data_IF_231412618874
#
_entry.id   IF_231412618874
#
_cell.length_a   1.000
_cell.length_b   1.000
_cell.length_c   1.000
_cell.angle_alpha   90.00
_cell.angle_beta   90.00
_cell.angle_gamma   90.00
#
_symmetry.space_group_name_H-M   'P 1'
#
loop_
_entity.id
_entity.type
_entity.pdbx_description
1 polymer ?
#
# COMPACT_ATOMS: atom_id res chain seq x y z
N UNK A 1 -8.21 -0.96 27.31
CA UNK A 1 -7.71 -1.30 26.38
C UNK A 1 -7.61 0.41 25.33
N UNK A 2 -8.63 0.98 25.04
CA UNK A 2 -8.99 2.25 24.49
C UNK A 2 -7.91 3.22 25.33
N UNK A 3 -8.37 3.59 26.15
CA UNK A 3 -7.11 4.59 26.76
C UNK A 3 -5.70 4.10 27.05
N UNK A 4 -5.33 2.94 26.52
CA UNK A 4 -3.73 2.69 26.25
C UNK A 4 -3.35 3.17 24.96
N UNK A 5 -4.38 2.67 24.03
CA UNK A 5 -4.08 3.52 22.80
C UNK A 5 -3.82 5.19 22.69
N UNK A 6 -4.73 5.83 23.57
CA UNK A 6 -4.44 7.29 24.25
C UNK A 6 -2.98 7.49 24.46
N UNK A 7 -2.62 7.02 25.38
CA UNK A 7 -1.19 7.23 26.04
C UNK A 7 -0.21 6.91 25.24
N UNK A 8 -0.41 7.08 23.81
CA UNK A 8 1.29 6.71 22.97
C UNK A 8 1.70 7.66 22.41
N UNK A 9 1.17 9.11 23.07
CA UNK A 9 1.73 10.15 22.31
C UNK A 9 2.36 10.89 23.57
N UNK A 10 2.76 10.35 24.92
CA UNK A 10 3.40 11.37 25.63
C UNK A 10 5.29 11.62 25.16
N UNK A 11 5.57 12.55 25.60
CA UNK A 11 6.78 13.20 24.79
C UNK A 11 8.05 12.16 25.56
N UNK A 12 8.77 11.59 25.59
CA UNK A 12 10.07 10.92 26.08
C UNK A 12 10.60 12.85 26.78
N UNK A 13 11.02 12.93 28.20
CA UNK A 13 11.57 13.35 28.55
C UNK A 13 13.28 13.32 28.30
N UNK A 14 13.28 13.64 27.38
CA UNK A 14 15.32 14.10 27.54
C UNK A 14 15.67 14.66 26.27
N UNK A 15 15.82 16.25 26.05
CA UNK A 15 16.88 16.54 25.73
C UNK A 15 16.83 17.97 25.08
N UNK A 16 17.39 18.81 25.81
CA UNK A 16 17.38 20.00 25.65
C UNK A 16 17.82 20.67 24.17
N UNK A 17 18.46 20.51 23.47
CA UNK A 17 18.98 20.34 22.11
C UNK A 17 17.26 21.45 21.27
N UNK A 18 17.15 22.75 21.44
CA UNK A 18 16.27 23.56 20.25
C UNK A 18 16.63 24.01 19.32
N UNK A 19 16.19 22.75 18.38
CA UNK A 19 16.47 22.82 17.28
C UNK A 19 16.19 24.17 16.16
N UNK A 20 16.47 24.85 15.12
CA UNK A 20 15.49 25.77 14.55
C UNK A 20 14.68 25.69 14.26
N UNK A 21 13.66 24.37 13.64
CA UNK A 21 12.74 23.81 13.04
C UNK A 21 11.43 23.31 14.23
N UNK A 22 11.96 23.62 15.77
CA UNK A 22 10.67 23.00 16.94
C UNK A 22 9.56 24.18 16.73
N UNK A 23 10.35 25.37 16.36
CA UNK A 23 9.44 26.67 16.42
C UNK A 23 8.15 26.27 15.11
N UNK A 24 8.09 25.58 14.41
CA UNK A 24 7.54 25.13 13.00
C UNK A 24 6.81 23.84 13.67
N UNK A 25 7.08 23.18 14.46
CA UNK A 25 6.40 22.34 14.44
C UNK A 25 5.09 21.58 14.95
N UNK A 26 4.62 23.14 15.46
CA UNK A 26 2.88 23.16 16.13
C UNK A 26 2.43 22.31 16.61
N UNK A 27 3.56 22.08 17.82
CA UNK A 27 3.13 20.92 19.00
C UNK A 27 3.32 19.52 18.78
N UNK A 28 3.78 18.78 16.94
CA UNK A 28 4.45 17.91 16.95
C UNK A 28 5.26 17.39 17.92
N UNK A 29 5.59 16.09 18.53
CA UNK A 29 6.57 15.87 19.22
C UNK A 29 7.56 15.47 18.65
N UNK A 30 8.79 15.58 18.87
CA UNK A 30 10.10 15.96 18.29
C UNK A 30 10.67 14.08 17.85
N UNK A 31 10.42 13.52 18.93
CA UNK A 31 10.22 12.35 19.29
C UNK A 31 9.28 11.33 19.59
N UNK A 32 9.53 10.15 18.88
CA UNK A 32 8.06 8.63 19.24
C UNK A 32 8.75 7.48 19.44
N UNK A 33 8.06 7.46 20.56
CA UNK A 33 8.37 5.97 21.09
C UNK A 33 7.70 4.89 19.13
N UNK A 34 8.28 4.42 19.12
CA UNK A 34 8.30 3.58 18.12
C UNK A 34 7.94 2.49 18.05
N UNK A 35 6.87 1.47 17.55
CA UNK A 35 6.70 0.04 17.57
C UNK A 35 7.40 -1.07 17.20
N UNK A 36 8.06 -1.84 18.44
CA UNK A 36 9.16 -2.48 17.99
C UNK A 36 8.51 -4.06 17.38
N UNK A 37 7.82 -4.57 16.40
CA UNK A 37 7.24 -5.04 15.99
C UNK A 37 7.18 -4.98 14.14
N UNK A 38 6.74 -6.27 13.95
CA UNK A 38 6.99 -6.21 12.08
C UNK A 38 5.68 -5.22 11.95
N UNK A 39 5.84 -4.91 10.30
CA UNK A 39 4.42 -4.54 9.80
C UNK A 39 3.42 -5.41 10.31
N UNK A 40 3.12 -6.94 9.96
CA UNK A 40 1.77 -7.63 10.28
C UNK A 40 1.72 -7.10 11.69
N UNK A 41 2.29 -7.35 12.77
CA UNK A 41 2.21 -7.42 14.20
C UNK A 41 1.63 -6.26 14.07
N UNK A 42 1.80 -4.82 13.62
CA UNK A 42 1.30 -3.81 13.64
C UNK A 42 -0.10 -3.58 13.41
N UNK A 43 -0.20 -4.31 11.50
CA UNK A 43 -2.07 -4.01 11.20
C UNK A 43 -2.25 -5.37 12.23
N UNK A 44 -2.41 -6.66 12.89
CA UNK A 44 -3.14 -7.63 13.72
C UNK A 44 -3.56 -7.01 14.64
N UNK A 45 -2.70 -6.23 15.63
CA UNK A 45 -3.13 -5.39 16.91
C UNK A 45 -4.39 -4.76 17.02
N UNK A 46 -4.02 -3.78 15.94
CA UNK A 46 -5.73 -3.17 15.13
C UNK A 46 -7.06 -3.79 15.17
N UNK A 47 -6.25 -4.84 14.09
CA UNK A 47 -7.60 -6.04 13.89
C UNK A 47 -8.23 -6.41 15.35
N UNK A 48 -7.33 -6.66 16.09
CA UNK A 48 -8.02 -7.06 17.49
C UNK A 48 -8.91 -6.16 18.18
N UNK A 49 -8.29 -4.58 18.04
CA UNK A 49 -9.03 -3.71 18.55
C UNK A 49 -10.48 -3.01 17.92
N UNK A 50 -10.26 -3.33 16.25
CA UNK A 50 -11.44 -3.16 15.33
C UNK A 50 -12.04 -3.96 14.78
N UNK A 51 -11.97 -5.22 14.83
CA UNK A 51 -12.31 -6.33 14.30
C UNK A 51 -13.61 -6.10 12.54
N UNK A 52 -14.23 -5.65 13.22
CA UNK A 52 -15.25 -5.35 12.63
C UNK A 52 -15.65 -4.04 11.42
N UNK A 53 -14.39 -2.82 12.09
CA UNK A 53 -13.93 -2.06 11.29
C UNK A 53 -13.69 -2.58 9.65
N UNK A 54 -13.88 -1.64 8.69
CA UNK A 54 -13.61 -1.91 7.33
C UNK A 54 -12.02 -1.13 7.36
N UNK A 55 -11.26 -2.43 6.49
CA UNK A 55 -9.89 -1.82 6.50
C UNK A 55 -9.66 -1.50 4.77
N UNK A 56 -10.57 -1.96 4.03
CA UNK A 56 -10.30 -0.93 2.85
C UNK A 56 -11.53 -1.26 1.73
N UNK A 57 -12.20 -0.52 0.75
CA UNK A 57 -13.05 -1.07 -0.20
C UNK A 57 -12.15 -1.15 -1.36
N UNK A 58 -12.34 -2.62 -2.15
CA UNK A 58 -12.35 -2.22 -3.46
C UNK A 58 -13.03 -3.05 -4.56
N UNK A 59 -13.38 -1.85 -5.62
CA UNK A 59 -14.88 -1.01 -6.06
C UNK A 59 -16.19 -1.74 -5.81
N UNK A 60 -16.36 -1.51 -4.96
CA UNK A 60 -17.38 -1.35 -4.05
C UNK A 60 -17.92 -2.74 -3.36
N UNK A 61 -17.17 -3.34 -2.84
CA UNK A 61 -16.69 -4.56 -1.58
C UNK A 61 -15.89 -4.08 -0.72
N UNK A 62 -16.36 -4.40 0.33
CA UNK A 62 -15.58 -3.81 1.67
C UNK A 62 -15.12 -5.16 2.14
N UNK A 63 -14.07 -5.02 2.85
CA UNK A 63 -13.39 -5.92 3.46
C UNK A 63 -13.10 -5.51 5.01
N UNK A 64 -13.23 -6.07 6.01
CA UNK A 64 -12.96 -5.91 7.55
C UNK A 64 -11.55 -6.43 8.14
N UNK A 65 -11.33 -5.77 8.75
CA UNK A 65 -10.21 -6.37 9.46
C UNK A 65 -9.95 -7.27 9.92
N UNK A 66 -10.63 -8.04 10.47
CA UNK A 66 -11.10 -9.59 11.10
C UNK A 66 -10.80 -9.92 9.56
N UNK A 67 -11.72 -9.81 9.04
CA UNK A 67 -11.62 -10.80 7.25
C UNK A 67 -10.09 -10.34 6.19
N UNK A 68 -9.52 -9.14 6.35
CA UNK A 68 -7.98 -8.74 6.05
C UNK A 68 -7.18 -10.32 6.59
N UNK A 69 -7.50 -9.93 7.63
CA UNK A 69 -6.19 -10.73 8.72
C UNK A 69 -6.34 -12.38 7.88
N UNK A 70 -7.31 -12.86 8.37
CA UNK A 70 -7.91 -14.16 7.95
C UNK A 70 -7.34 -14.50 6.61
N UNK A 71 -7.34 -13.62 5.87
CA UNK A 71 -6.92 -13.89 4.29
C UNK A 71 -5.43 -13.91 3.96
N UNK A 72 -4.72 -12.95 4.93
CA UNK A 72 -3.57 -13.02 5.03
C UNK A 72 -2.70 -14.16 5.45
N UNK A 73 -3.54 -14.51 6.97
CA UNK A 73 -2.87 -16.08 7.29
C UNK A 73 -3.13 -17.00 6.34
N UNK A 74 -4.22 -17.17 5.74
CA UNK A 74 -4.41 -18.11 4.81
C UNK A 74 -3.03 -17.95 3.50
N UNK A 75 -2.75 -16.81 3.24
CA UNK A 75 -2.14 -16.40 1.82
C UNK A 75 -0.55 -16.96 2.43
N UNK A 76 -0.12 -16.71 4.07
CA UNK A 76 0.69 -17.21 4.48
C UNK A 76 1.37 -18.35 4.72
N UNK A 77 0.13 -19.44 5.35
CA UNK A 77 0.03 -20.99 4.79
C UNK A 77 0.28 -21.55 3.53
N UNK A 78 -0.27 -20.60 2.37
CA UNK A 78 -0.01 -21.30 0.97
C UNK A 78 1.59 -20.86 0.55
N UNK A 79 2.09 -19.85 0.75
CA UNK A 79 3.65 -19.66 0.85
C UNK A 79 4.39 -20.32 1.26
N UNK A 80 4.24 -20.65 2.60
CA UNK A 80 4.92 -21.94 3.52
C UNK A 80 4.34 -23.42 2.65
N UNK A 81 3.52 -23.48 2.21
CA UNK A 81 2.85 -24.89 1.42
C UNK A 81 3.51 -25.21 0.10
N UNK A 82 4.41 -23.61 -0.27
CA UNK A 82 4.52 -23.95 -1.80
C UNK A 82 6.39 -23.68 -1.84
N UNK A 83 6.47 -23.55 -0.50
CA UNK A 83 8.22 -24.09 -0.22
C UNK A 83 8.81 -22.40 0.03
N UNK A 84 8.37 -21.44 0.41
CA UNK A 84 8.91 -19.90 0.35
C UNK A 84 9.28 -20.11 2.06
N UNK A 85 10.15 -19.61 2.11
CA UNK A 85 11.18 -19.43 3.77
C UNK A 85 11.28 -18.27 4.19
N UNK A 86 11.86 -18.22 5.44
CA UNK A 86 12.14 -16.77 5.90
C UNK A 86 13.56 -16.61 5.11
N UNK A 87 13.45 -15.13 5.11
CA UNK A 87 14.63 -14.81 4.21
C UNK A 87 14.74 -14.34 2.60
N UNK A 88 13.43 -15.48 2.29
CA UNK A 88 13.50 -15.53 0.59
C UNK A 88 12.99 -14.38 0.54
N UNK A 89 12.83 -13.97 -1.22
CA UNK A 89 12.50 -12.69 -1.49
C UNK A 89 11.24 -13.17 -2.71
N UNK A 90 10.07 -12.18 -2.26
CA UNK A 90 8.51 -12.87 -2.67
C UNK A 90 8.35 -11.46 -3.70
N UNK A 91 8.23 -11.77 -5.12
CA UNK A 91 8.00 -10.63 -6.41
C UNK A 91 6.16 -10.14 -6.00
N UNK A 92 6.01 -8.79 -5.60
CA UNK A 92 4.88 -8.57 -6.24
C UNK A 92 4.61 -7.70 -6.97
N UNK A 93 4.07 -7.98 -7.69
CA UNK A 93 3.95 -7.05 -9.31
C UNK A 93 2.50 -6.85 -9.72
N UNK A 94 1.98 -6.12 -8.44
CA UNK A 94 0.17 -5.65 -8.96
C UNK A 94 -0.02 -4.47 -8.51
N UNK A 95 -1.26 -4.00 -8.70
CA UNK A 95 -1.67 -3.05 -8.75
C UNK A 95 -2.50 -2.66 -7.54
N UNK A 96 -2.62 -1.66 -6.63
CA UNK A 96 -3.88 -1.26 -5.53
C UNK A 96 -5.00 -2.44 -5.14
N UNK A 97 -4.84 -3.62 -5.00
CA UNK A 97 -5.72 -4.47 -4.93
C UNK A 97 -5.76 -5.49 -3.72
N UNK A 98 -6.78 -6.19 -3.34
CA UNK A 98 -6.95 -7.14 -1.91
C UNK A 98 -5.92 -8.12 -2.48
N UNK A 99 -5.75 -8.50 -3.22
CA UNK A 99 -4.55 -9.63 -2.90
C UNK A 99 -3.29 -9.11 -2.99
N UNK A 100 -2.74 -8.08 -3.36
CA UNK A 100 -1.47 -7.34 -3.41
C UNK A 100 -1.15 -7.02 -1.89
N UNK A 101 -2.72 -6.72 -0.80
CA UNK A 101 -2.63 -6.30 0.87
C UNK A 101 -2.74 -7.63 1.07
N UNK A 102 -3.37 -8.48 0.90
CA UNK A 102 -3.25 -10.12 1.28
C UNK A 102 -1.61 -10.81 1.46
N UNK A 103 -0.88 -10.79 0.21
CA UNK A 103 0.38 -11.01 -0.19
C UNK A 103 1.34 -10.16 0.44
N UNK A 104 1.20 -9.29 0.53
CA UNK A 104 2.27 -8.03 1.66
C UNK A 104 2.43 -8.81 2.46
N UNK A 105 1.80 -9.03 3.75
CA UNK A 105 1.41 -9.04 4.69
C UNK A 105 2.02 -10.35 4.72
N UNK A 106 1.30 -11.02 4.07
CA UNK A 106 1.57 -12.61 4.94
C UNK A 106 2.90 -13.20 4.00
N UNK A 107 3.59 -12.72 3.63
CA UNK A 107 5.07 -12.31 3.23
C UNK A 107 5.87 -11.81 3.99
N UNK A 108 5.56 -10.63 4.89
CA UNK A 108 6.31 -10.15 5.90
C UNK A 108 5.53 -11.36 7.23
N UNK A 109 4.56 -11.68 7.59
CA UNK A 109 4.32 -12.86 8.48
C UNK A 109 5.04 -14.01 8.92
N UNK A 110 5.58 -14.40 7.38
CA UNK A 110 6.77 -15.59 7.43
C UNK A 110 7.98 -15.09 7.84
N UNK A 111 8.25 -13.93 7.54
CA UNK A 111 9.74 -13.54 7.31
C UNK A 111 10.62 -13.47 6.17
N UNK A 112 9.59 -13.33 5.05
CA UNK A 112 10.34 -13.35 3.81
C UNK A 112 10.25 -11.91 3.67
N UNK A 113 10.77 -11.30 2.34
CA UNK A 113 11.38 -10.04 2.16
C UNK A 113 10.17 -10.00 0.55
N UNK A 114 9.33 -8.78 0.85
CA UNK A 114 8.02 -7.96 -0.36
C UNK A 114 9.61 -7.54 -1.19
N UNK A 115 9.44 -8.08 -2.38
CA UNK A 115 10.22 -7.18 -3.68
C UNK A 115 8.40 -6.91 -4.52
N UNK A 116 9.07 -5.39 -4.32
CA UNK A 116 8.16 -4.77 -4.92
C UNK A 116 7.98 -3.94 -6.11
N UNK A 117 7.29 -4.25 -7.41
CA UNK A 117 7.89 -3.55 -8.88
C UNK A 117 6.75 -3.34 -9.67
N UNK A 118 6.83 -1.98 -10.17
CA UNK A 118 5.66 -1.55 -11.22
C UNK A 118 5.54 -3.10 -12.50
N UNK A 119 4.19 -3.70 -12.68
CA UNK A 119 3.73 -4.27 -13.01
C UNK A 119 3.55 -4.15 -14.82
N UNK A 120 3.61 -3.03 -14.82
CA UNK A 120 3.70 -2.62 -16.24
C UNK A 120 5.51 -2.19 -16.83
N UNK A 121 6.24 -2.12 -15.94
CA UNK A 121 7.79 -2.45 -16.69
C UNK A 121 7.83 -3.44 -17.34
N UNK A 122 8.98 -2.98 -18.34
CA UNK A 122 9.49 -4.08 -19.74
C UNK A 122 9.59 -5.22 -18.69
N UNK A 123 9.91 -5.93 -20.05
CA UNK A 123 10.28 -7.66 -19.86
C UNK A 123 11.93 -7.52 -18.87
N UNK A 124 12.81 -7.05 -19.48
CA UNK A 124 14.54 -6.63 -19.31
C UNK A 124 14.35 -6.11 -18.08
N UNK A 125 13.90 -4.85 -17.70
CA UNK A 125 13.56 -4.28 -16.03
C UNK A 125 13.12 -5.71 -14.98
N UNK A 126 11.93 -6.00 -15.44
CA UNK A 126 11.46 -7.27 -14.44
C UNK A 126 12.59 -8.52 -14.35
N UNK A 127 13.28 -8.67 -15.32
CA UNK A 127 14.55 -10.12 -15.66
C UNK A 127 15.22 -8.95 -14.34
N UNK A 128 15.75 -8.05 -14.76
CA UNK A 128 16.82 -7.05 -13.50
C UNK A 128 16.09 -7.13 -12.00
N UNK A 129 14.98 -7.04 -11.67
CA UNK A 129 14.16 -6.87 -10.25
C UNK A 129 14.62 -8.09 -10.04
N UNK A 130 14.26 -9.20 -10.76
CA UNK A 130 13.89 -10.53 -10.24
C UNK A 130 15.07 -11.44 -9.78
N UNK A 131 16.49 -10.90 -10.90
CA UNK A 131 17.63 -11.67 -10.64
C UNK A 131 18.32 -10.46 -9.61
N UNK A 132 18.20 -9.43 -9.66
CA UNK A 132 19.07 -8.73 -8.16
C UNK A 132 18.08 -9.09 -7.08
N UNK A 133 17.05 -9.02 -6.70
CA UNK A 133 16.12 -9.07 -5.45
C UNK A 133 16.49 -11.07 -5.24
N UNK A 134 16.92 -11.74 -5.88
CA UNK A 134 17.19 -13.29 -5.80
C UNK A 134 15.50 -13.58 -5.75
N UNK A 135 14.74 -13.34 -6.41
CA UNK A 135 13.21 -13.58 -6.01
C UNK A 135 12.93 -14.99 -6.62
N UNK A 136 12.43 -16.00 -5.47
CA UNK A 136 11.58 -17.31 -5.58
C UNK A 136 10.62 -17.34 -6.28
N UNK A 137 9.80 -16.26 -5.80
CA UNK A 137 8.12 -16.56 -6.26
C UNK A 137 7.79 -15.26 -6.33
N UNK A 138 7.23 -15.08 -7.43
CA UNK A 138 6.13 -14.18 -8.07
C UNK A 138 4.58 -14.05 -8.17
N UNK A 139 3.68 -12.67 -7.77
CA UNK A 139 2.63 -12.97 -7.53
C UNK A 139 2.47 -12.07 -8.65
N UNK A 140 1.39 -11.82 -9.52
CA UNK A 140 0.72 -10.82 -11.04
C UNK A 140 -0.77 -11.14 -10.47
N UNK A 141 -1.12 -10.25 -11.50
CA UNK A 141 -2.14 -10.43 -12.32
C UNK A 141 -2.24 -11.36 -13.56
N UNK A 142 -3.23 -11.67 -13.95
CA UNK A 142 -3.03 -12.53 -15.23
C UNK A 142 -3.26 -11.78 -16.57
N UNK A 143 -3.51 -10.58 -16.41
CA UNK A 143 -3.18 -9.69 -17.85
C UNK A 143 -1.49 -9.57 -18.10
N UNK A 144 -0.50 -9.76 -16.86
CA UNK A 144 0.75 -9.34 -16.78
C UNK A 144 1.59 -10.81 -17.45
N UNK A 145 0.82 -11.93 -17.11
CA UNK A 145 1.35 -13.56 -17.13
C UNK A 145 2.43 -13.25 -17.91
N UNK A 146 2.05 -12.85 -19.21
CA UNK A 146 3.27 -13.24 -20.38
C UNK A 146 4.24 -12.55 -20.29
N UNK A 147 4.59 -11.40 -19.56
CA UNK A 147 5.70 -10.55 -19.50
C UNK A 147 7.05 -11.96 -18.02
N UNK A 148 6.07 -12.38 -17.56
CA UNK A 148 6.90 -13.10 -16.08
C UNK A 148 7.25 -15.07 -17.11
N UNK A 149 6.23 -14.74 -17.94
CA UNK A 149 6.73 -16.15 -18.53
C UNK A 149 7.92 -16.03 -19.92
N UNK A 150 7.86 -14.90 -20.14
CA UNK A 150 9.00 -14.57 -21.50
C UNK A 150 10.54 -14.88 -20.89
N UNK A 151 10.49 -14.26 -19.30
CA UNK A 151 11.88 -14.12 -19.00
C UNK A 151 12.11 -15.51 -17.97
N UNK A 152 11.06 -16.09 -17.72
CA UNK A 152 11.17 -16.89 -16.29
C UNK A 152 12.52 -17.82 -16.52
N UNK A 153 12.97 -18.24 -17.42
CA UNK A 153 14.10 -19.06 -17.71
C UNK A 153 15.18 -18.43 -17.16
N UNK A 154 15.47 -17.05 -16.71
CA UNK A 154 16.40 -16.16 -16.91
C UNK A 154 16.38 -15.68 -15.68
N UNK A 155 15.53 -16.46 -14.74
CA UNK A 155 15.57 -15.32 -13.06
C UNK A 155 15.40 -16.87 -12.62
N UNK A 156 15.81 -16.72 -10.86
CA UNK A 156 15.51 -17.77 -9.85
C UNK A 156 14.43 -18.38 -9.67
N UNK A 157 13.12 -17.92 -10.14
CA UNK A 157 11.65 -17.87 -9.84
C UNK A 157 11.39 -18.80 -10.31
N UNK A 158 11.19 -19.70 -8.87
CA UNK A 158 10.27 -21.32 -8.82
C UNK A 158 8.51 -21.28 -8.77
N UNK A 159 8.09 -20.27 -8.29
CA UNK A 159 6.60 -20.34 -8.10
C UNK A 159 6.05 -18.93 -9.42
N UNK A 160 5.30 -18.98 -10.03
CA UNK A 160 4.03 -17.67 -10.79
C UNK A 160 3.12 -18.05 -9.91
N UNK A 161 2.09 -16.83 -9.40
CA UNK A 161 1.38 -17.03 -8.48
C UNK A 161 0.35 -16.04 -9.32
N UNK A 162 -0.93 -16.70 -9.85
CA UNK A 162 -1.52 -15.58 -10.75
C UNK A 162 -2.75 -15.41 -10.12
N UNK A 163 -3.41 -14.07 -10.02
CA UNK A 163 -5.06 -13.86 -9.49
C UNK A 163 -4.97 -12.84 -10.66
N UNK A 164 -6.63 -12.67 -10.24
CA UNK A 164 -7.62 -12.12 -11.60
C UNK A 164 -8.40 -10.77 -11.01
N UNK A 165 -8.36 -9.61 -10.79
CA UNK A 165 -9.39 -8.35 -10.31
C UNK A 165 -10.56 -9.27 -10.40
N UNK A 166 -11.04 -10.18 -10.61
CA UNK A 166 -12.32 -10.05 -10.78
C UNK A 166 -12.29 -11.39 -9.60
N UNK A 167 -11.15 -12.27 -9.00
CA UNK A 167 -11.12 -12.75 -8.00
C UNK A 167 -12.03 -12.60 -6.86
N UNK A 168 -11.82 -10.82 -7.10
CA UNK A 168 -11.88 -10.06 -5.67
C UNK A 168 -13.48 -9.24 -5.96
N UNK A 169 -14.38 -9.56 -6.92
CA UNK A 169 -15.23 -8.83 -7.17
C UNK A 169 -16.60 -9.13 -6.87
N UNK A 170 -17.47 -8.66 -6.41
CA UNK A 170 -18.94 -9.42 -6.32
C UNK A 170 -19.92 -9.88 -7.69
N UNK A 171 -20.78 -10.64 -7.01
CA UNK A 171 -20.96 -11.60 -8.32
C UNK A 171 -21.47 -11.04 -9.59
N UNK A 172 -22.68 -9.76 -9.73
CA UNK A 172 -22.86 -9.05 -10.69
C UNK A 172 -21.68 -8.27 -11.41
N UNK A 173 -20.89 -7.83 -10.49
CA UNK A 173 -19.18 -6.90 -11.03
C UNK A 173 -18.44 -8.07 -11.52
N UNK A 174 -18.65 -8.81 -11.20
CA UNK A 174 -17.51 -10.28 -11.57
C UNK A 174 -18.05 -10.42 -12.99
N UNK A 175 -19.28 -10.51 -13.26
CA UNK A 175 -19.97 -11.00 -14.91
C UNK A 175 -19.74 -9.86 -15.61
N UNK A 176 -19.63 -8.45 -15.09
CA UNK A 176 -19.84 -7.60 -15.98
C UNK A 176 -18.48 -7.60 -16.36
N UNK A 177 -17.11 -7.17 -15.58
CA UNK A 177 -15.68 -7.47 -15.72
C UNK A 177 -15.37 -8.89 -16.76
N UNK A 178 -15.67 -9.62 -16.50
CA UNK A 178 -15.23 -11.07 -17.26
C UNK A 178 -16.07 -11.09 -18.72
N UNK A 179 -16.91 -9.86 -19.05
CA UNK A 179 -17.93 -9.63 -20.46
C UNK A 179 -17.05 -8.62 -21.34
N UNK A 180 -16.28 -7.47 -20.20
CA UNK A 180 -16.11 -6.29 -20.95
C UNK A 180 -14.30 -6.19 -20.75
N UNK A 181 -13.58 -6.12 -19.98
CA UNK A 181 -12.12 -5.98 -19.78
C UNK A 181 -11.45 -7.89 -19.17
N UNK A 182 -12.16 -8.77 -19.05
CA UNK A 182 -11.56 -10.16 -19.37
C UNK A 182 -11.11 -10.44 -20.14
N UNK A 183 -12.64 -10.05 -21.46
CA UNK A 183 -12.23 -10.43 -22.63
C UNK A 183 -10.89 -10.40 -23.63
N UNK A 184 -10.44 -8.88 -22.38
CA UNK A 184 -9.33 -8.21 -23.54
C UNK A 184 -7.68 -9.35 -22.93
N UNK A 185 -8.18 -9.80 -22.22
CA UNK A 185 -7.30 -10.29 -21.73
C UNK A 185 -6.47 -11.65 -22.20
N UNK A 186 -5.44 -12.07 -22.71
CA UNK A 186 -4.64 -12.94 -23.42
C UNK A 186 -5.32 -13.85 -22.64
N UNK A 187 -5.37 -15.25 -23.37
CA UNK A 187 -5.58 -16.61 -22.16
C UNK A 187 -4.14 -17.20 -22.09
N UNK A 188 -4.08 -17.24 -20.69
CA UNK A 188 -3.16 -18.35 -19.92
C UNK A 188 -3.80 -19.99 -20.08
N UNK A 189 -2.43 -20.58 -21.31
CA UNK A 189 -2.52 -21.82 -21.12
C UNK A 189 -2.96 -22.66 -20.08
N UNK A 190 -4.01 -23.58 -20.05
CA UNK A 190 -4.32 -24.48 -19.11
C UNK A 190 -3.49 -25.23 -18.62
N UNK A 191 -2.23 -25.87 -19.03
CA UNK A 191 -0.75 -26.47 -18.76
C UNK A 191 0.41 -25.58 -18.16
N UNK A 192 -0.02 -24.11 -18.04
CA UNK A 192 0.82 -23.48 -17.94
C UNK A 192 1.62 -23.65 -16.34
N UNK A 193 2.54 -23.73 -16.29
CA UNK A 193 3.26 -24.22 -14.36
C UNK A 193 2.83 -22.91 -13.66
N UNK A 194 1.67 -22.77 -13.05
CA UNK A 194 1.62 -21.65 -12.98
C UNK A 194 0.45 -21.60 -11.70
N UNK A 195 0.46 -21.46 -10.54
CA UNK A 195 -0.55 -21.62 -9.19
C UNK A 195 -1.85 -20.40 -9.66
N UNK A 196 -2.55 -20.45 -9.47
CA UNK A 196 -3.98 -19.79 -10.04
C UNK A 196 -4.28 -19.66 -8.45
N UNK A 197 -4.85 -18.42 -8.59
CA UNK A 197 -5.39 -17.39 -6.96
C UNK A 197 -6.12 -18.11 -6.26
N UNK A 198 -6.85 -18.80 -6.70
CA UNK A 198 -8.11 -19.99 -6.08
C UNK A 198 -6.83 -21.89 -5.30
N UNK A 199 -6.43 -21.61 -6.17
CA UNK A 199 -5.88 -23.09 -5.52
C UNK A 199 -4.89 -22.69 -4.69
N UNK A 200 -4.31 -21.86 -4.92
CA UNK A 200 -3.11 -20.97 -4.29
C UNK A 200 -3.72 -20.99 -2.58
N UNK A 201 -5.01 -20.21 -2.51
CA UNK A 201 -5.38 -19.85 -1.57
C UNK A 201 -6.19 -21.63 -0.75
N UNK A 202 -6.62 -22.29 -1.43
CA UNK A 202 -6.50 -23.66 -0.89
C UNK A 202 -5.34 -24.39 -0.46
N UNK A 203 -4.22 -24.16 -1.22
CA UNK A 203 -3.51 -24.98 -0.30
C UNK A 203 -3.19 -24.40 1.24
N UNK A 204 -3.21 -23.15 1.56
CA UNK A 204 -3.30 -22.69 2.84
C UNK A 204 -4.25 -23.20 4.08
N UNK A 205 -4.93 -24.34 3.32
CA UNK A 205 -6.17 -25.11 4.49
C UNK A 205 -5.80 -26.27 4.95
N UNK A 206 -4.68 -26.38 4.37
CA UNK A 206 -4.05 -28.21 4.68
C UNK A 206 -2.66 -27.81 5.33
N UNK A 207 -2.39 -26.49 5.60
CA UNK A 207 -1.20 -26.24 6.36
C UNK A 207 -1.01 -26.31 7.78
N UNK A 208 -0.80 -27.29 8.48
CA UNK A 208 -0.53 -27.90 9.95
C UNK A 208 0.40 -27.15 11.40
N UNK A 209 1.48 -26.75 10.09
CA UNK A 209 2.62 -26.41 10.90
C UNK A 209 2.64 -24.94 11.21
N UNK A 210 3.73 -24.79 12.06
CA UNK A 210 3.79 -23.31 12.60
C UNK A 210 4.66 -22.53 11.04
N UNK A 211 3.78 -21.79 10.29
CA UNK A 211 4.23 -20.79 9.43
C UNK A 211 4.25 -19.73 9.75
N UNK A 212 4.25 -18.51 10.89
CA UNK A 212 4.59 -17.25 11.43
C UNK A 212 5.98 -17.47 11.98
N UNK A 213 6.82 -16.33 11.46
CA UNK A 213 8.22 -16.19 11.98
C UNK A 213 8.49 -15.32 12.73
N UNK A 214 8.76 -15.28 13.95
CA UNK A 214 9.49 -13.87 14.50
C UNK A 214 10.60 -13.53 14.33
N UNK A 215 10.21 -11.86 14.41
CA UNK A 215 10.79 -11.12 13.59
C UNK A 215 10.87 -9.85 14.57
N UNK A 216 11.85 -9.00 14.51
CA UNK A 216 12.29 -7.69 14.94
C UNK A 216 11.66 -6.40 13.70
N UNK A 217 11.73 -5.56 14.63
CA UNK A 217 11.45 -4.32 13.77
C UNK A 217 12.71 -3.65 12.64
N UNK A 218 13.98 -4.07 13.30
CA UNK A 218 15.21 -3.88 12.13
C UNK A 218 15.58 -5.05 11.33
N UNK A 219 14.35 -6.07 11.52
CA UNK A 219 14.51 -6.53 10.38
C UNK A 219 13.96 -6.29 9.07
N UNK A 220 15.11 -6.71 7.89
CA UNK A 220 14.51 -6.69 6.19
C UNK A 220 13.27 -7.21 5.71
N UNK A 221 12.30 -6.27 5.44
CA UNK A 221 10.80 -6.11 5.26
C UNK A 221 10.60 -6.45 3.87
N UNK A 222 10.83 -5.28 3.13
CA UNK A 222 10.56 -4.60 1.98
C UNK A 222 11.82 -4.25 1.08
N UNK A 223 11.91 -4.57 -0.36
CA UNK A 223 12.55 -3.96 -1.28
C UNK A 223 11.32 -2.90 -2.23
N UNK A 224 11.89 -1.75 -2.42
CA UNK A 224 11.74 -1.01 -3.03
C UNK A 224 12.67 -0.59 -4.05
N UNK A 225 12.35 0.11 -5.88
CA UNK A 225 12.71 0.50 -6.50
C UNK A 225 12.97 1.74 -6.60
N UNK A 226 14.44 2.97 -6.73
CA UNK A 226 14.84 4.19 -7.06
C UNK A 226 15.42 4.08 -8.43
N UNK A 227 14.87 5.21 -8.92
CA UNK A 227 15.56 5.43 -10.26
C UNK A 227 17.24 6.43 -9.94
N UNK A 228 17.95 6.04 -9.98
CA UNK A 228 19.15 6.22 -9.94
C UNK A 228 19.30 7.58 -10.13
N UNK A 229 19.93 8.44 -9.87
CA UNK A 229 20.49 9.80 -10.38
C UNK A 229 21.69 9.23 -11.32
N UNK A 230 22.24 8.51 -11.13
CA UNK A 230 23.90 7.38 -11.81
C UNK A 230 22.81 6.85 -13.36
N UNK A 231 21.78 7.00 -13.57
CA UNK A 231 21.00 6.35 -14.73
C UNK A 231 20.69 4.66 -14.17
N UNK A 232 21.82 3.90 -12.72
CA UNK A 232 21.48 2.42 -12.56
C UNK A 232 20.40 2.56 -11.73
N UNK A 233 19.11 2.01 -11.75
CA UNK A 233 17.87 1.54 -10.66
C UNK A 233 18.78 0.48 -9.65
N UNK A 234 18.42 1.06 -8.56
CA UNK A 234 18.88 0.42 -7.05
C UNK A 234 17.61 0.06 -6.15
N UNK A 235 17.38 -1.64 -5.88
CA UNK A 235 17.12 -2.16 -4.93
C UNK A 235 17.35 -1.39 -3.20
N UNK A 236 16.47 -0.66 -2.62
CA UNK A 236 16.44 -0.09 -1.58
C UNK A 236 16.25 -0.81 -0.78
N UNK A 237 16.85 -1.85 0.42
CA UNK A 237 16.06 -2.78 1.56
C UNK A 237 15.80 -1.99 2.44
N UNK A 238 14.21 -1.97 2.72
CA UNK A 238 13.72 -1.45 4.01
C UNK A 238 13.50 -2.53 5.35
N UNK A 239 13.38 -2.01 6.28
CA UNK A 239 13.11 -2.90 7.27
C UNK A 239 11.54 -2.60 7.97
N UNK A 240 11.04 -3.43 9.07
CA UNK A 240 9.83 -3.23 9.27
C UNK A 240 9.56 -1.56 10.00
N UNK A 241 10.73 -1.44 10.48
CA UNK A 241 11.04 -0.26 11.53
C UNK A 241 10.71 1.03 10.39
N UNK A 242 11.27 1.28 9.13
CA UNK A 242 10.87 1.95 8.75
C UNK A 242 9.84 2.53 8.22
N UNK A 243 9.01 1.40 8.02
CA UNK A 243 7.41 1.66 7.67
C UNK A 243 6.38 2.10 8.56
N UNK A 244 6.93 1.16 10.04
CA UNK A 244 5.99 1.71 10.90
C UNK A 244 6.57 2.81 12.04
N UNK A 245 7.64 3.41 11.66
CA UNK A 245 8.09 5.02 12.13
C UNK A 245 7.69 5.92 10.90
N UNK A 246 7.84 5.88 9.83
CA UNK A 246 6.89 6.41 8.61
C UNK A 246 4.98 6.77 9.61
N UNK A 247 4.52 5.43 9.48
CA UNK A 247 3.24 5.20 10.01
C UNK A 247 3.05 6.46 10.70
N UNK A 248 3.67 5.79 12.49
CA UNK A 248 3.38 6.52 13.58
C UNK A 248 3.17 8.58 13.01
N UNK A 249 4.62 8.44 12.02
CA UNK A 249 5.33 10.32 12.11
C UNK A 249 4.33 10.64 11.48
N UNK A 250 3.30 10.06 10.45
CA UNK A 250 2.35 10.86 10.01
C UNK A 250 0.93 11.13 9.94
N UNK A 251 0.54 10.31 11.03
CA UNK A 251 -0.14 10.51 12.49
C UNK A 251 -0.20 11.56 13.28
N UNK A 252 1.20 11.14 14.00
CA UNK A 252 1.26 12.10 14.75
C UNK A 252 1.50 13.87 13.88
N UNK A 253 1.87 13.77 12.45
CA UNK A 253 1.85 15.33 12.21
C UNK A 253 0.36 15.52 11.80
N UNK A 254 -0.43 14.23 11.57
CA UNK A 254 -2.17 14.61 11.21
C UNK A 254 -3.00 14.50 12.76
N UNK A 255 -3.03 15.24 13.99
CA UNK A 255 -4.27 15.07 14.63
C UNK A 255 -5.10 15.32 14.79
N UNK A 256 -6.05 15.17 13.55
CA UNK A 256 -7.17 15.07 13.36
C UNK A 256 -7.67 13.53 12.82
N UNK A 257 -6.58 13.09 12.42
CA UNK A 257 -7.11 11.42 11.84
C UNK A 257 -7.35 10.48 13.23
N UNK A 258 -8.37 9.91 12.82
CA UNK A 258 -9.48 9.13 13.94
C UNK A 258 -9.42 7.75 13.02
N UNK A 259 -9.68 6.15 14.17
CA UNK A 259 -9.76 5.27 13.66
C UNK A 259 -10.92 4.98 12.18
N UNK A 260 -11.09 4.26 11.42
CA UNK A 260 -12.28 4.59 10.48
C UNK A 260 -12.03 5.32 9.45
N UNK A 261 -10.97 6.40 9.52
CA UNK A 261 -10.84 7.61 8.76
C UNK A 261 -10.44 7.54 7.39
N UNK A 262 -10.60 7.75 6.04
CA UNK A 262 -10.67 7.22 4.41
C UNK A 262 -9.15 7.86 4.07
N UNK A 263 -8.74 7.06 3.35
CA UNK A 263 -7.68 7.71 2.30
C UNK A 263 -8.09 7.16 1.06
N UNK A 264 -7.83 7.56 0.02
CA UNK A 264 -8.16 7.47 -1.08
C UNK A 264 -6.65 6.99 -2.23
N UNK A 265 -6.46 5.71 -1.58
CA UNK A 265 -5.35 4.57 -2.09
C UNK A 265 -5.11 4.67 -3.51
N UNK A 266 -4.78 5.64 -3.74
CA UNK A 266 -4.34 6.01 -5.61
C UNK A 266 -3.45 5.70 -5.72
N UNK A 267 -2.07 5.98 -4.92
CA UNK A 267 -0.54 6.13 -5.40
C UNK A 267 -0.30 4.94 -4.48
N UNK A 268 0.37 4.49 -6.20
CA UNK A 268 1.07 2.62 -6.17
C UNK A 268 1.42 2.34 -5.22
N UNK A 269 1.36 1.05 -4.67
CA UNK A 269 1.63 0.21 -3.90
C UNK A 269 3.42 -0.34 -4.14
N UNK A 270 3.67 -0.26 -4.88
CA UNK A 270 5.20 -0.22 -5.33
C UNK A 270 6.02 0.75 -4.85
N UNK A 271 5.73 1.75 -4.89
CA UNK A 271 6.19 2.89 -4.31
C UNK A 271 6.23 3.39 -2.76
N UNK A 272 7.25 3.45 -2.04
CA UNK A 272 7.24 4.20 -0.46
C UNK A 272 5.72 4.95 0.21
N UNK A 273 5.45 5.92 -1.18
CA UNK A 273 4.37 7.13 -0.62
C UNK A 273 3.24 6.35 -0.80
N UNK A 274 2.87 5.52 -1.74
CA UNK A 274 1.96 4.68 -1.72
C UNK A 274 1.30 3.66 -0.90
N UNK A 275 2.99 2.72 -1.42
CA UNK A 275 2.79 1.56 0.20
C UNK A 275 2.64 2.27 1.82
N UNK A 276 3.66 3.39 1.84
CA UNK A 276 4.09 3.30 3.16
C UNK A 276 2.75 4.57 3.56
N UNK A 277 2.81 5.57 2.57
CA UNK A 277 1.66 6.81 3.66
C UNK A 277 0.09 6.39 3.62
N UNK A 278 -0.20 5.91 2.24
CA UNK A 278 -1.26 5.76 1.57
C UNK A 278 -2.00 4.19 2.32
N UNK A 279 -1.28 3.19 2.01
CA UNK A 279 -1.84 1.85 2.60
C UNK A 279 -1.15 1.77 3.96
N UNK A 280 0.10 1.32 4.13
CA UNK A 280 0.64 0.60 5.88
C UNK A 280 -0.01 1.54 6.92
N UNK A 281 0.73 3.26 6.75
CA UNK A 281 -0.15 4.49 7.79
C UNK A 281 -1.71 4.01 8.24
N UNK A 282 -2.17 3.64 7.45
CA UNK A 282 -3.87 3.55 7.63
C UNK A 282 -3.93 2.23 8.19
N UNK A 283 -3.81 1.54 7.70
CA UNK A 283 -3.98 -0.18 8.42
C UNK A 283 -3.45 -0.16 9.46
N UNK A 284 -2.31 -0.08 9.77
CA UNK A 284 -1.60 -0.37 11.27
C UNK A 284 -2.18 1.22 12.14
N UNK A 285 -2.66 2.17 11.68
CA UNK A 285 -3.44 3.09 12.41
C UNK A 285 -5.09 2.98 13.07
N UNK A 286 -5.40 2.41 11.83
CA UNK A 286 -6.75 1.84 12.16
C UNK A 286 -8.04 2.58 10.98
N UNK A 287 -6.99 3.26 9.63
CA UNK A 287 -7.53 3.90 9.17
C UNK A 287 -8.61 2.91 7.81
N UNK A 288 -9.18 3.10 7.13
CA UNK A 288 -10.13 2.96 5.77
C UNK A 288 -9.37 3.46 4.67
N UNK A 289 -8.64 2.27 3.51
CA UNK A 289 -8.29 2.35 2.42
C UNK A 289 -9.32 2.00 1.33
N UNK A 290 -9.22 3.28 0.49
CA UNK A 290 -10.28 2.95 -0.71
C UNK A 290 -9.05 3.10 -1.99
N UNK A 291 -8.80 1.30 -2.64
CA UNK A 291 -7.97 0.92 -2.94
C UNK A 291 -8.52 1.32 -4.46
N UNK A 292 -7.34 1.83 -5.71
CA UNK A 292 -7.59 2.00 -7.17
C UNK A 292 -6.69 1.70 -7.46
N UNK A 293 -7.13 0.28 -8.01
CA UNK A 293 -6.14 -0.01 -9.22
C UNK A 293 -5.51 0.39 -10.44
N UNK A 294 -6.72 1.27 -10.91
CA UNK A 294 -5.86 2.07 -12.05
C UNK A 294 -7.22 3.48 -11.66
N UNK A 295 -6.05 4.27 -12.02
CA UNK A 295 -7.10 5.67 -11.81
C UNK A 295 -6.67 6.54 -12.84
N UNK A 296 -7.62 7.49 -12.86
CA UNK A 296 -7.30 8.64 -14.14
C UNK A 296 -8.17 9.60 -13.26
N UNK A 297 -8.20 11.07 -13.11
CA UNK A 297 -8.57 12.18 -12.66
C UNK A 297 -9.81 12.20 -12.41
N UNK A 298 -10.74 11.92 -13.26
CA UNK A 298 -12.37 11.46 -13.20
C UNK A 298 -12.51 10.75 -12.26
N UNK A 299 -11.81 9.69 -12.45
CA UNK A 299 -12.08 8.42 -11.29
C UNK A 299 -11.54 9.04 -9.98
N UNK A 300 -10.93 9.41 -9.94
CA UNK A 300 -10.39 10.36 -8.15
C UNK A 300 -11.26 10.94 -7.89
N UNK A 301 -11.75 12.28 -8.30
CA UNK A 301 -12.59 12.92 -8.23
C UNK A 301 -14.02 12.47 -8.09
N UNK A 302 -14.50 11.43 -8.69
CA UNK A 302 -16.18 10.65 -8.63
C UNK A 302 -15.47 9.71 -6.84
N UNK A 303 -14.24 9.49 -6.63
CA UNK A 303 -14.04 8.40 -5.46
C UNK A 303 -14.04 9.43 -4.67
N UNK A 304 -13.99 9.91 -4.22
CA UNK A 304 -13.50 11.70 -3.26
C UNK A 304 -14.48 11.92 -2.96
N UNK A 305 -15.37 12.35 -3.85
CA UNK A 305 -16.33 12.47 -3.43
C UNK A 305 -17.69 11.17 -2.99
N UNK A 306 -17.73 9.93 -3.80
CA UNK A 306 -18.61 9.08 -3.74
C UNK A 306 -18.23 8.54 -1.97
N UNK A 307 -16.66 8.29 -1.90
CA UNK A 307 -16.59 7.78 -0.34
C UNK A 307 -16.40 8.54 0.80
N UNK A 308 -16.62 9.95 0.53
CA UNK A 308 -16.11 11.28 1.25
C UNK A 308 -14.93 10.88 2.21
N UNK A 309 -14.04 10.47 1.13
CA UNK A 309 -12.67 10.89 1.39
C UNK A 309 -12.12 11.30 2.75
N UNK A 310 -11.20 11.18 3.76
CA UNK A 310 -10.62 12.13 4.60
C UNK A 310 -9.47 12.74 4.59
N UNK A 311 -8.54 11.46 3.79
CA UNK A 311 -7.08 12.07 3.22
C UNK A 311 -7.08 11.85 1.98
N UNK A 312 -6.35 12.36 1.51
CA UNK A 312 -5.87 12.17 -0.52
C UNK A 312 -4.56 12.50 -0.43
N UNK A 313 -4.10 11.53 -0.98
CA UNK A 313 -2.49 11.96 -1.39
C UNK A 313 -2.35 11.75 -3.21
N UNK A 314 -1.50 12.85 -3.58
CA UNK A 314 -1.38 12.68 -5.07
C UNK A 314 0.21 13.26 -5.43
N UNK A 315 0.53 13.25 -6.47
CA UNK A 315 1.49 14.40 -7.16
C UNK A 315 1.33 15.60 -7.91
N UNK A 316 1.31 16.67 -7.68
CA UNK A 316 1.49 17.69 -8.36
C UNK A 316 0.55 18.06 -9.54
N UNK A 317 0.66 16.99 -10.69
CA UNK A 317 -0.13 16.73 -11.80
C UNK A 317 -1.55 16.12 -11.83
N UNK A 318 -1.52 15.27 -10.57
CA UNK A 318 -3.01 15.19 -10.25
C UNK A 318 -3.65 16.17 -9.78
N UNK A 319 -3.57 17.70 -9.25
CA UNK A 319 -3.62 18.32 -8.43
C UNK A 319 -4.46 19.27 -9.54
N UNK A 320 -2.92 19.56 -10.45
CA UNK A 320 -3.49 20.31 -11.66
C UNK A 320 -5.03 19.61 -12.26
N UNK A 321 -4.66 18.65 -12.54
CA UNK A 321 -5.54 17.57 -13.17
C UNK A 321 -7.12 18.04 -12.93
N UNK A 322 -7.09 17.59 -11.25
CA UNK A 322 -8.31 18.03 -10.57
C UNK A 322 -8.68 19.25 -10.97
N UNK A 323 -8.36 20.33 -10.93
CA UNK A 323 -8.54 21.82 -10.85
C UNK A 323 -9.13 22.30 -12.48
N UNK A 324 -9.16 21.24 -13.30
CA UNK A 324 -9.83 21.66 -15.12
C UNK A 324 -11.03 20.61 -15.06
N UNK A 325 -11.69 19.65 -14.03
CA UNK A 325 -12.25 18.70 -13.97
C UNK A 325 -13.41 19.67 -13.74
N UNK A 326 -14.43 19.50 -14.79
CA UNK A 326 -16.23 19.93 -14.61
C UNK A 326 -16.90 19.74 -13.18
N UNK A 327 -16.39 18.52 -13.46
CA UNK A 327 -17.16 17.17 -12.13
C UNK A 327 -17.02 17.82 -10.90
N UNK A 328 -15.82 18.01 -10.64
CA UNK A 328 -15.54 19.04 -9.35
C UNK A 328 -16.56 20.37 -8.84
N UNK A 329 -17.20 20.83 -9.87
CA UNK A 329 -17.32 22.49 -9.48
C UNK A 329 -18.61 22.47 -8.81
N UNK A 330 -18.87 21.53 -7.98
CA UNK A 330 -20.08 21.34 -7.04
C UNK A 330 -19.60 20.32 -5.63
N UNK A 331 -18.30 19.74 -5.92
CA UNK A 331 -17.97 18.86 -4.65
C UNK A 331 -17.90 19.62 -3.08
N UNK A 332 -18.49 18.71 -2.36
CA UNK A 332 -18.35 19.02 -1.19
C UNK A 332 -17.46 18.60 -0.28
N UNK A 333 -15.87 19.03 0.18
CA UNK A 333 -14.90 18.93 0.50
C UNK A 333 -14.41 19.10 1.84
N UNK A 334 -15.83 18.88 2.25
CA UNK A 334 -15.64 19.69 4.47
C UNK A 334 -15.48 18.16 4.79
N UNK A 335 -15.19 17.05 4.40
CA UNK A 335 -14.93 15.68 5.14
C UNK A 335 -13.45 15.89 4.98
N UNK A 336 -12.68 16.73 4.40
CA UNK A 336 -11.25 16.22 4.21
C UNK A 336 -10.36 17.12 5.28
N UNK A 337 -9.61 15.64 6.24
CA UNK A 337 -8.79 16.06 7.09
C UNK A 337 -7.47 16.14 6.79
N UNK A 338 -6.93 15.78 5.76
CA UNK A 338 -5.42 15.93 4.79
C UNK A 338 -5.39 15.96 3.62
N UNK A 339 -4.48 16.37 2.69
CA UNK A 339 -4.07 16.99 1.72
C UNK A 339 -2.28 16.56 1.04
N UNK A 340 -2.15 15.87 0.81
CA UNK A 340 -0.36 15.44 0.59
C UNK A 340 -0.29 15.64 -0.81
N UNK A 341 0.47 16.29 -1.04
CA UNK A 341 1.15 16.38 -1.98
C UNK A 341 3.04 15.85 -2.31
N UNK A 342 3.01 15.02 -2.99
CA UNK A 342 4.83 14.06 -2.73
C UNK A 342 4.89 13.47 -4.33
N UNK A 343 6.17 13.01 -4.05
CA UNK A 343 6.70 12.72 -5.51
C UNK A 343 7.82 13.25 -6.76
N UNK A 344 7.12 15.00 -6.25
CA UNK A 344 7.57 16.08 -7.30
C UNK A 344 7.41 17.56 -6.51
N UNK A 345 8.32 18.09 -6.51
CA UNK A 345 8.12 19.50 -6.02
C UNK A 345 7.15 20.27 -6.48
N UNK A 346 6.03 20.44 -5.56
CA UNK A 346 4.46 21.65 -5.56
C UNK A 346 4.73 22.96 -5.77
N UNK A 347 4.41 23.18 -7.16
CA UNK A 347 4.82 24.61 -7.19
C UNK A 347 4.28 25.94 -6.49
N UNK A 348 4.65 26.85 -5.54
CA UNK A 348 3.61 27.99 -4.79
C UNK A 348 2.45 28.79 -5.83
N UNK A 349 2.40 28.64 -6.65
CA UNK A 349 1.43 28.78 -7.57
C UNK A 349 0.46 27.78 -7.61
N UNK A 350 0.70 26.80 -7.72
CA UNK A 350 -0.39 25.69 -7.64
C UNK A 350 -0.53 24.86 -6.34
N UNK A 351 -0.22 25.38 -5.73
CA UNK A 351 -0.55 25.05 -4.07
C UNK A 351 -1.39 26.03 -3.96
N UNK A 352 -1.24 27.44 -4.05
CA UNK A 352 -2.00 28.72 -4.03
C UNK A 352 -3.65 28.50 -4.89
N UNK A 353 -3.45 27.99 -5.77
CA UNK A 353 -4.82 27.47 -6.77
C UNK A 353 -5.52 26.45 -5.77
N UNK A 354 -4.84 25.49 -5.38
CA UNK A 354 -5.41 24.38 -4.79
C UNK A 354 -5.86 24.10 -3.65
N UNK A 355 -5.39 25.29 -2.96
CA UNK A 355 -5.54 25.34 -1.51
C UNK A 355 -7.20 26.79 -1.61
N UNK A 356 -7.22 27.41 -2.56
CA UNK A 356 -8.33 28.45 -3.27
C UNK A 356 -9.61 27.21 -3.17
N UNK A 357 -9.05 26.53 -4.48
CA UNK A 357 -10.04 25.45 -4.62
C UNK A 357 -10.85 24.60 -3.66
N UNK A 358 -10.00 24.33 -2.76
CA UNK A 358 -10.29 23.43 -1.45
C UNK A 358 -11.07 23.88 -0.56
N UNK A 359 -11.17 25.48 -0.23
CA UNK A 359 -11.88 26.85 0.41
C UNK A 359 -13.05 26.66 -0.50
N UNK A 360 -13.03 26.76 -1.38
CA UNK A 360 -14.24 27.01 -2.50
C UNK A 360 -15.26 26.12 -2.60
N UNK A 361 -14.74 24.89 -1.99
CA UNK A 361 -15.07 23.55 -1.47
C UNK A 361 -15.66 22.87 -0.50
N UNK A 362 -15.84 24.10 0.54
CA UNK A 362 -15.93 23.63 2.19
C UNK A 362 -14.42 23.39 2.67
N UNK A 363 -13.80 22.64 2.31
CA UNK A 363 -12.56 22.06 3.02
C UNK A 363 -12.28 22.92 4.08
N UNK A 364 -11.23 22.86 5.56
CA UNK A 364 -10.94 23.71 6.61
C UNK A 364 -9.57 23.53 6.31
N UNK A 365 -9.00 22.84 5.38
CA UNK A 365 -7.18 22.21 5.56
C UNK A 365 -7.00 22.32 4.04
N UNK A 366 -5.47 22.79 4.12
CA UNK A 366 -4.55 23.83 2.75
C UNK A 366 -3.64 21.78 2.67
N UNK A 367 -3.03 22.16 1.31
CA UNK A 367 -2.35 21.12 0.85
C UNK A 367 -0.85 21.05 1.51
N UNK A 368 -0.89 20.32 1.97
CA UNK A 368 0.58 19.79 2.59
C UNK A 368 1.63 18.74 1.81
N UNK A 369 3.22 19.67 1.80
CA UNK A 369 3.70 18.69 0.66
C UNK A 369 4.86 18.15 1.56
N UNK A 370 5.14 16.84 1.07
CA UNK A 370 6.05 15.88 1.63
C UNK A 370 7.38 15.51 0.85
N UNK A 371 8.25 15.95 1.48
CA UNK A 371 9.47 15.63 0.65
C UNK A 371 10.33 13.99 1.28
N UNK A 372 10.67 12.94 0.54
CA UNK A 372 11.07 12.04 0.84
C UNK A 372 11.65 11.12 -0.08
N UNK A 373 12.82 10.33 -0.42
CA UNK A 373 13.29 9.46 -1.20
C UNK A 373 12.82 7.96 -0.97
N UNK A 374 13.21 7.09 -1.62
CA UNK A 374 12.89 5.97 -1.13
C UNK A 374 13.65 5.52 -0.52
N UNK A 375 14.84 5.53 0.18
CA UNK A 375 15.94 5.51 0.94
C UNK A 375 15.98 5.82 2.48
N UNK A 376 14.54 6.89 2.57
CA UNK A 376 14.03 7.51 3.92
C UNK A 376 12.87 7.34 4.07
N UNK A 377 11.59 5.78 3.39
CA UNK A 377 10.61 5.08 3.77
C UNK A 377 10.74 4.78 5.43
#
# INVERSE_FOLDING_TARGET
MEQQLNRRWAPSETTTCKTPWEGFMGGIPMHLDYFQGTMFDAVERIAEVYPRQVAFDFMGRSTTYKRMVEEIHRCARSLRTIGVRNGDRVTIAMPNCPQAIFMFYAVNLIGAVCNMIHPLSAEKEIEFYLQESQSVTVVTLDQFYHKFEAIRQNTPVVNIIIASISDELSQPLRAGYMLTEGRKIKKIPDDAPVIRWWDFMHLGRSCFWNYRVERKAEDPAVILYSGGTTGTTKGILLTNQNFNALGQQVIAANPMFRPGDKMLAAMPLFHGFGLGVCIHTMLSQGGRCILVPRFTAQSYAKLITKYRCNFIAGVPTLYEALLRLPSMGNADLSCLKGVFSGGDSLSPELKKKFDTFLYDHKATIQVREGYGTTETV
#
